data_IF_287576214333
#
_entry.id   IF_287576214333
#
_cell.length_a   1.000
_cell.length_b   1.000
_cell.length_c   1.000
_cell.angle_alpha   90.00
_cell.angle_beta   90.00
_cell.angle_gamma   90.00
#
_symmetry.space_group_name_H-M   'P 1'
#
loop_
_entity.id
_entity.type
_entity.pdbx_description
1 polymer ?
#
# COMPACT_ATOMS: atom_id res chain seq x y z
N UNK A 1 -13.40 35.33 -13.31
CA UNK A 1 -12.84 34.23 -12.08
C UNK A 1 -13.03 33.17 -12.58
N UNK A 2 -11.88 32.03 -13.35
CA UNK A 2 -11.97 30.66 -13.98
C UNK A 2 -10.92 29.97 -14.01
N UNK A 3 -9.56 30.50 -13.20
CA UNK A 3 -8.94 29.22 -13.32
C UNK A 3 -8.15 28.58 -12.15
N UNK A 4 -8.89 29.51 -10.93
CA UNK A 4 -8.27 29.05 -9.47
C UNK A 4 -9.46 27.64 -8.82
N UNK A 5 -10.56 27.61 -9.83
CA UNK A 5 -11.45 26.82 -9.14
C UNK A 5 -11.16 25.39 -10.11
N UNK A 6 -10.60 25.05 -11.66
CA UNK A 6 -10.06 23.79 -12.30
C UNK A 6 -8.58 23.09 -11.21
N UNK A 7 -8.43 24.10 -10.94
CA UNK A 7 -6.95 23.65 -9.86
C UNK A 7 -6.86 23.15 -8.81
N UNK A 8 -8.55 23.52 -8.11
CA UNK A 8 -8.53 23.16 -6.86
C UNK A 8 -9.70 21.39 -7.18
N UNK A 9 -10.42 21.64 -8.19
CA UNK A 9 -11.11 20.52 -8.20
C UNK A 9 -10.07 19.00 -8.88
N UNK A 10 -9.00 19.57 -10.19
CA UNK A 10 -7.65 18.41 -9.78
C UNK A 10 -7.15 17.69 -8.58
N UNK A 11 -7.12 18.87 -7.64
CA UNK A 11 -6.55 18.60 -6.19
C UNK A 11 -7.53 17.61 -5.55
N UNK A 12 -8.41 18.29 -5.44
CA UNK A 12 -9.31 17.08 -5.02
C UNK A 12 -9.62 15.42 -5.38
N UNK A 13 -9.86 15.59 -6.85
CA UNK A 13 -9.43 14.23 -7.06
C UNK A 13 -8.71 13.42 -6.98
N UNK A 14 -7.19 14.30 -7.31
CA UNK A 14 -5.87 13.48 -6.75
C UNK A 14 -6.33 13.06 -5.24
N UNK A 15 -6.59 14.11 -4.24
CA UNK A 15 -6.71 13.43 -2.78
C UNK A 15 -7.33 12.55 -2.92
N UNK A 16 -8.75 12.51 -3.41
CA UNK A 16 -9.56 11.44 -3.33
C UNK A 16 -9.17 9.84 -3.93
N UNK A 17 -8.15 9.70 -5.25
CA UNK A 17 -7.45 8.98 -5.56
C UNK A 17 -6.90 8.70 -4.28
N UNK A 18 -5.82 9.17 -3.93
CA UNK A 18 -4.48 8.95 -2.71
C UNK A 18 -5.59 8.27 -1.38
N UNK A 19 -7.05 9.07 -1.37
CA UNK A 19 -7.82 8.36 0.16
C UNK A 19 -8.12 6.64 0.00
N UNK A 20 -9.11 6.69 -1.16
CA UNK A 20 -9.29 5.26 -2.43
C UNK A 20 -8.22 4.39 -1.88
N UNK A 21 -6.67 5.08 -2.75
CA UNK A 21 -6.01 3.94 -2.45
C UNK A 21 -5.43 3.16 -0.98
N UNK A 22 -5.41 4.66 -0.64
CA UNK A 22 -5.11 4.21 0.82
C UNK A 22 -6.14 3.04 1.54
N UNK A 23 -7.37 3.17 1.20
CA UNK A 23 -8.31 2.22 2.08
C UNK A 23 -8.60 1.37 1.39
N UNK A 24 -7.95 1.38 0.16
CA UNK A 24 -7.73 -0.04 -0.36
C UNK A 24 -7.04 -1.34 -0.12
N UNK A 25 -5.68 -0.37 0.31
CA UNK A 25 -4.72 -0.97 0.91
C UNK A 25 -4.78 -1.75 2.01
N UNK A 26 -5.54 -0.92 2.90
CA UNK A 26 -5.71 -1.32 4.36
C UNK A 26 -6.66 -1.91 4.66
N UNK A 27 -7.56 -2.46 3.98
CA UNK A 27 -8.93 -3.13 3.68
C UNK A 27 -8.54 -4.67 3.11
N UNK A 28 -7.26 -4.78 1.99
CA UNK A 28 -7.14 -5.79 1.98
C UNK A 28 -6.06 -6.05 3.14
N UNK A 29 -4.82 -5.62 3.57
CA UNK A 29 -4.03 -5.94 4.79
C UNK A 29 -5.20 -6.45 5.75
N UNK A 30 -5.80 -5.98 6.39
CA UNK A 30 -6.96 -6.76 7.26
C UNK A 30 -7.55 -7.87 6.53
N UNK A 31 -7.99 -8.15 5.58
CA UNK A 31 -8.66 -8.87 5.06
C UNK A 31 -7.63 -10.59 5.40
N UNK A 32 -6.28 -9.91 4.82
CA UNK A 32 -5.58 -11.05 4.68
C UNK A 32 -4.52 -11.76 6.21
N UNK A 33 -4.73 -10.39 7.00
CA UNK A 33 -4.27 -10.86 8.33
C UNK A 33 -5.50 -11.70 8.62
N UNK A 34 -6.84 -11.37 8.71
CA UNK A 34 -8.16 -12.12 9.29
C UNK A 34 -8.17 -13.97 8.60
N UNK A 35 -7.87 -13.77 7.76
CA UNK A 35 -7.80 -14.76 6.73
C UNK A 35 -6.36 -15.80 6.93
N UNK A 36 -5.44 -15.78 7.79
CA UNK A 36 -4.10 -16.09 8.06
C UNK A 36 -5.08 -16.34 9.54
N UNK A 37 -5.34 -15.53 10.16
CA UNK A 37 -5.71 -16.41 11.86
C UNK A 37 -6.77 -16.89 11.12
N UNK A 38 -7.70 -16.99 10.31
CA UNK A 38 -8.83 -18.18 10.71
C UNK A 38 -8.37 -19.83 9.71
N UNK A 39 -6.97 -19.63 9.17
CA UNK A 39 -6.26 -20.83 8.64
C UNK A 39 -5.35 -21.26 9.62
N UNK A 40 -5.03 -20.18 10.42
CA UNK A 40 -4.44 -21.06 11.64
C UNK A 40 -4.72 -21.64 13.09
N UNK A 41 -6.10 -21.13 12.84
CA UNK A 41 -7.21 -21.31 13.99
C UNK A 41 -8.33 -22.89 13.60
N UNK A 42 -7.89 -23.31 12.02
CA UNK A 42 -8.43 -24.11 11.11
C UNK A 42 -7.25 -25.43 11.09
N UNK A 43 -5.96 -24.84 11.41
CA UNK A 43 -4.53 -25.63 11.12
C UNK A 43 -3.80 -26.14 9.60
N UNK A 44 -4.93 -25.02 9.05
CA UNK A 44 -4.39 -24.92 7.29
C UNK A 44 -2.94 -24.67 7.00
N UNK A 45 -1.95 -25.01 7.05
CA UNK A 45 -0.96 -24.91 6.50
C UNK A 45 -0.40 -24.59 5.37
N UNK A 46 -1.41 -24.98 3.82
CA UNK A 46 -1.17 -24.53 2.83
C UNK A 46 -1.59 -22.96 2.43
N UNK A 47 -2.42 -22.92 3.35
CA UNK A 47 -3.57 -21.91 3.12
C UNK A 47 -2.65 -20.81 3.96
N UNK A 48 -2.41 -20.95 5.03
CA UNK A 48 -1.71 -20.25 5.94
C UNK A 48 -0.22 -19.71 4.90
N UNK A 49 0.68 -20.37 4.42
CA UNK A 49 1.61 -20.35 3.53
C UNK A 49 1.25 -19.58 2.24
N UNK A 50 -0.13 -19.77 1.46
CA UNK A 50 -0.35 -18.84 0.40
C UNK A 50 -0.48 -17.69 0.88
N UNK A 51 -1.60 -17.55 1.67
CA UNK A 51 -1.90 -15.90 2.29
C UNK A 51 -0.85 -15.12 3.02
N UNK A 52 0.04 -15.66 3.24
CA UNK A 52 1.45 -14.97 3.84
C UNK A 52 2.32 -14.70 2.68
N UNK A 53 2.66 -15.55 1.67
CA UNK A 53 2.83 -14.90 0.09
C UNK A 53 2.36 -13.77 -0.37
N UNK A 54 1.25 -13.74 -0.33
CA UNK A 54 0.62 -12.72 -0.41
C UNK A 54 0.61 -11.07 0.15
N UNK A 55 0.73 -11.37 1.30
CA UNK A 55 0.39 -10.67 2.43
C UNK A 55 1.80 -9.94 1.90
N UNK A 56 3.34 -10.81 2.22
CA UNK A 56 4.89 -10.48 1.99
C UNK A 56 4.70 -9.62 0.70
N UNK A 57 4.36 -9.78 -0.23
CA UNK A 57 3.99 -9.37 -1.63
C UNK A 57 3.12 -7.70 -2.07
N UNK A 58 2.05 -7.92 -0.97
CA UNK A 58 1.53 -6.65 -0.49
C UNK A 58 2.63 -5.59 0.31
N UNK A 59 3.04 -6.10 1.11
CA UNK A 59 4.09 -5.40 1.37
C UNK A 59 5.35 -5.21 1.18
N UNK A 60 6.42 -5.69 0.03
CA UNK A 60 7.31 -5.56 -0.89
C UNK A 60 6.80 -3.98 -1.43
N UNK A 61 5.57 -4.11 -2.45
CA UNK A 61 5.11 -2.83 -3.24
C UNK A 61 4.88 -1.72 -2.40
N UNK A 62 5.06 -1.65 -0.82
CA UNK A 62 4.83 -0.51 -0.26
C UNK A 62 6.58 0.05 0.20
N UNK A 63 7.63 -1.11 0.17
CA UNK A 63 8.81 -1.03 0.19
C UNK A 63 9.82 -0.42 -0.96
N UNK A 64 9.41 -0.88 -1.99
CA UNK A 64 9.76 -0.29 -3.36
C UNK A 64 9.19 1.25 -3.47
N UNK A 65 8.34 1.70 -2.46
CA UNK A 65 8.31 3.12 -2.77
C UNK A 65 8.81 4.30 -1.46
N UNK A 66 9.82 3.52 -0.73
CA UNK A 66 10.26 3.71 0.36
C UNK A 66 11.92 4.29 -0.04
N UNK A 67 12.11 3.57 -1.22
CA UNK A 67 14.06 3.38 -1.21
C UNK A 67 14.20 4.45 -2.62
N UNK A 68 13.54 5.39 -3.12
CA UNK A 68 14.14 6.56 -3.97
C UNK A 68 14.58 7.78 -3.28
N UNK A 69 14.83 7.92 -2.17
CA UNK A 69 15.14 8.77 -1.53
C UNK A 69 16.13 9.02 -0.53
N UNK A 70 17.57 8.41 -0.80
CA UNK A 70 18.66 8.33 -0.59
C UNK A 70 19.84 8.52 -1.10
N UNK A 71 20.29 8.09 -2.29
CA UNK A 71 21.05 8.26 -3.08
C UNK A 71 21.59 9.47 -3.79
N UNK A 72 21.64 10.98 -3.23
CA UNK A 72 22.00 11.98 -3.44
C UNK A 72 22.61 12.53 -2.23
N UNK A 73 24.15 13.23 -2.80
CA UNK A 73 25.33 13.60 -1.78
C UNK A 73 25.78 12.44 -0.59
N UNK A 74 26.53 11.73 -1.43
CA UNK A 74 28.60 12.19 -0.65
C UNK A 74 29.01 10.95 -1.76
N UNK A 75 30.02 11.97 -2.12
CA UNK A 75 31.65 11.64 -2.53
C UNK A 75 31.94 12.91 -3.29
N UNK A 76 32.52 13.74 -2.45
CA UNK A 76 33.65 13.86 -2.30
C UNK A 76 34.92 13.86 -3.50
N UNK A 77 35.42 15.39 -3.93
CA UNK A 77 36.45 15.91 -3.62
C UNK A 77 36.17 17.49 -3.92
#
# INVERSE_FOLDING_TARGET
MGKMNVTNDMMLSLFAEMVLDEAVRSYREKRLYHEIDQALAAGDESSFLALTTELNLLRSQVKGSLHTQETGQIENK
#
